data_IF_526431748516
#
_entry.id   IF_526431748516
#
_cell.length_a   1.000
_cell.length_b   1.000
_cell.length_c   1.000
_cell.angle_alpha   90.00
_cell.angle_beta   90.00
_cell.angle_gamma   90.00
#
_symmetry.space_group_name_H-M   'P 1'
#
loop_
_entity.id
_entity.type
_entity.pdbx_description
1 polymer ?
#
# COMPACT_ATOMS: atom_id res chain seq x y z
N UNK A 1 25.63 25.51 22.99
CA UNK A 1 26.11 23.83 22.69
C UNK A 1 24.85 23.30 22.00
N UNK A 2 24.97 22.80 20.90
CA UNK A 2 23.95 22.48 19.74
C UNK A 2 23.60 21.25 19.61
N UNK A 3 22.91 20.94 20.54
CA UNK A 3 22.15 19.42 20.34
C UNK A 3 22.67 19.10 19.46
N UNK A 4 23.61 17.70 18.38
CA UNK A 4 23.68 17.13 17.56
C UNK A 4 22.54 16.31 17.24
N UNK A 5 21.36 16.93 16.90
CA UNK A 5 20.18 15.83 16.25
C UNK A 5 20.45 14.64 15.42
N UNK A 6 20.04 13.97 16.23
CA UNK A 6 20.67 12.97 15.09
C UNK A 6 19.36 12.59 13.94
N UNK A 7 19.92 11.78 12.62
CA UNK A 7 19.03 11.84 11.86
C UNK A 7 17.71 10.90 12.02
N UNK A 8 18.12 9.44 13.04
CA UNK A 8 16.97 8.75 13.95
C UNK A 8 15.62 9.88 14.01
N UNK A 9 16.49 11.10 14.55
CA UNK A 9 15.21 11.52 15.94
C UNK A 9 15.11 13.08 15.04
N UNK A 10 15.15 13.03 13.75
CA UNK A 10 14.52 14.30 12.60
C UNK A 10 12.66 13.57 11.97
N UNK A 11 12.13 15.18 12.05
CA UNK A 11 11.14 14.59 11.29
C UNK A 11 11.50 14.58 9.48
N UNK A 12 10.30 13.64 8.98
CA UNK A 12 10.53 13.23 7.65
C UNK A 12 11.31 14.45 6.53
N UNK A 13 10.00 15.85 6.76
CA UNK A 13 10.18 17.03 6.14
C UNK A 13 11.70 17.48 6.73
N UNK A 14 11.84 17.56 7.43
CA UNK A 14 13.94 17.97 7.79
C UNK A 14 15.11 17.17 7.17
N UNK A 15 14.40 15.42 7.20
CA UNK A 15 15.26 14.85 6.17
C UNK A 15 15.30 15.52 4.87
N UNK A 16 13.57 14.91 4.42
CA UNK A 16 13.80 15.09 2.63
C UNK A 16 14.19 16.46 2.30
N UNK A 17 14.21 17.88 3.25
CA UNK A 17 14.81 19.37 3.24
C UNK A 17 16.35 19.41 3.12
N UNK A 18 16.77 18.42 3.61
CA UNK A 18 18.66 17.90 3.94
C UNK A 18 18.74 16.76 2.34
N UNK A 19 17.88 16.21 2.19
CA UNK A 19 18.17 15.26 0.98
C UNK A 19 18.34 16.16 -0.47
N UNK A 20 17.16 17.16 -0.28
CA UNK A 20 17.26 18.07 -1.44
C UNK A 20 18.61 18.77 -1.29
N UNK A 21 19.24 19.55 -0.33
CA UNK A 21 20.47 19.80 -0.24
C UNK A 21 21.67 18.83 -0.27
N UNK A 22 21.60 17.46 -1.17
CA UNK A 22 22.49 16.93 -1.63
C UNK A 22 22.96 15.92 -0.26
N UNK A 23 22.59 15.48 0.96
CA UNK A 23 22.55 14.93 2.19
C UNK A 23 22.23 13.26 1.40
N UNK A 24 23.04 12.60 1.07
CA UNK A 24 22.43 11.35 0.52
C UNK A 24 22.26 10.63 1.96
N UNK A 25 22.72 10.52 2.65
CA UNK A 25 22.70 9.96 4.63
C UNK A 25 21.33 9.86 5.05
N UNK A 26 20.57 11.94 4.84
CA UNK A 26 19.34 11.47 5.60
C UNK A 26 18.41 10.91 4.40
N UNK A 27 18.51 11.50 3.08
CA UNK A 27 17.68 10.40 1.92
C UNK A 27 17.47 8.61 2.46
N UNK A 28 18.20 8.20 2.66
CA UNK A 28 19.24 6.40 3.49
C UNK A 28 18.12 6.40 4.17
N UNK A 29 18.01 7.26 5.28
CA UNK A 29 17.12 7.10 6.49
C UNK A 29 15.33 7.26 6.21
N UNK A 30 15.01 7.64 4.97
CA UNK A 30 13.75 8.08 4.72
C UNK A 30 13.19 6.60 4.14
N UNK A 31 14.40 6.39 3.14
CA UNK A 31 14.25 4.71 3.02
C UNK A 31 14.06 3.70 3.79
N UNK A 32 14.81 3.72 5.22
CA UNK A 32 14.33 3.20 5.75
C UNK A 32 13.55 2.98 6.96
N UNK A 33 12.98 4.12 6.84
CA UNK A 33 11.60 4.41 7.70
C UNK A 33 10.04 3.73 6.78
N UNK A 34 10.68 3.99 5.29
CA UNK A 34 9.06 3.74 4.43
C UNK A 34 9.17 2.89 3.93
N UNK A 35 10.36 2.23 3.43
CA UNK A 35 10.43 0.82 2.49
C UNK A 35 9.87 -0.09 2.55
N UNK A 36 9.14 -0.59 3.89
CA UNK A 36 8.05 -1.65 4.21
C UNK A 36 6.96 -1.27 4.05
N UNK A 37 6.43 0.10 4.42
CA UNK A 37 5.85 0.57 3.95
C UNK A 37 5.08 0.26 2.11
N UNK A 38 5.88 0.70 1.52
CA UNK A 38 6.04 0.74 0.07
C UNK A 38 5.94 -0.54 -0.29
N UNK A 39 6.86 -1.27 -0.01
CA UNK A 39 6.87 -2.70 -0.37
C UNK A 39 5.53 -3.39 -0.22
N UNK A 40 4.91 -3.24 1.16
CA UNK A 40 3.69 -3.78 1.08
C UNK A 40 2.25 -3.14 -0.05
N UNK A 41 2.50 -2.09 0.24
CA UNK A 41 1.79 -1.74 -0.80
C UNK A 41 1.60 -2.05 -2.21
N UNK A 42 2.66 -2.09 -2.48
CA UNK A 42 2.97 -3.04 -3.68
C UNK A 42 2.08 -4.57 -4.10
N UNK A 43 2.91 -5.32 -2.93
CA UNK A 43 2.42 -6.52 -2.53
C UNK A 43 0.80 -6.39 -2.81
N UNK A 44 0.07 -5.70 -1.61
CA UNK A 44 -1.57 -5.16 -1.94
C UNK A 44 -2.54 -5.34 -3.41
N UNK A 45 -1.27 -4.07 -3.90
CA UNK A 45 -1.94 -4.13 -5.37
C UNK A 45 -1.70 -5.68 -6.45
N UNK A 46 -0.57 -6.61 -5.31
CA UNK A 46 -0.87 -7.35 -6.47
C UNK A 46 0.50 -7.97 -6.95
N UNK A 47 1.68 -7.04 -6.92
CA UNK A 47 2.96 -7.15 -7.14
C UNK A 47 3.74 -8.70 -6.58
N UNK A 48 4.18 -9.69 -6.92
CA UNK A 48 5.02 -10.29 -6.17
C UNK A 48 6.25 -9.75 -5.82
N UNK A 49 6.85 -11.01 -4.98
CA UNK A 49 7.74 -10.32 -3.58
C UNK A 49 9.06 -9.71 -4.64
N UNK A 50 9.31 -10.29 -5.65
CA UNK A 50 11.02 -9.71 -6.37
C UNK A 50 10.72 -8.34 -7.21
N UNK A 51 8.89 -8.08 -7.79
CA UNK A 51 8.64 -7.26 -8.39
C UNK A 51 8.32 -6.82 -7.43
N UNK A 52 7.80 -6.53 -6.53
CA UNK A 52 7.40 -5.16 -5.33
C UNK A 52 8.93 -4.63 -4.58
N UNK A 53 9.73 -5.35 -4.77
CA UNK A 53 11.09 -5.18 -3.91
C UNK A 53 11.85 -4.24 -5.01
N UNK A 54 11.73 -4.28 -6.72
CA UNK A 54 12.62 -4.00 -7.82
C UNK A 54 11.59 -2.22 -8.05
N UNK A 55 10.17 -2.57 -7.64
CA UNK A 55 9.45 -1.53 -8.03
C UNK A 55 9.41 -0.48 -6.98
N UNK A 56 9.73 -0.92 -5.38
CA UNK A 56 9.82 0.30 -4.26
C UNK A 56 11.34 0.81 -4.33
N UNK A 57 12.43 0.25 -4.90
CA UNK A 57 13.33 0.11 -5.30
C UNK A 57 13.54 1.95 -6.49
N UNK A 58 13.33 1.23 -7.34
CA UNK A 58 12.28 2.41 -8.75
C UNK A 58 11.95 3.59 -7.71
N UNK A 59 10.62 3.43 -6.72
CA UNK A 59 9.94 4.25 -6.19
C UNK A 59 10.63 5.51 -5.68
N UNK A 60 11.99 4.66 -4.78
CA UNK A 60 12.84 5.60 -4.30
C UNK A 60 13.79 6.35 -4.69
N UNK A 61 13.89 5.81 -5.81
CA UNK A 61 15.13 6.18 -6.91
C UNK A 61 14.50 7.48 -7.66
N UNK A 62 13.12 7.01 -7.90
CA UNK A 62 12.71 8.24 -8.70
C UNK A 62 12.38 9.40 -7.27
N UNK A 63 11.63 9.05 -6.24
CA UNK A 63 11.37 9.90 -5.21
C UNK A 63 13.00 11.11 -4.80
N UNK A 64 14.25 10.14 -4.78
CA UNK A 64 14.73 11.11 -4.59
C UNK A 64 15.58 12.12 -5.93
N UNK A 65 15.64 11.59 -7.17
CA UNK A 65 15.39 13.20 -8.06
C UNK A 65 14.29 13.98 -8.28
N UNK A 66 13.22 13.54 -7.60
CA UNK A 66 12.06 14.49 -6.98
C UNK A 66 12.07 15.18 -6.20
N UNK A 67 12.81 15.04 -5.31
CA UNK A 67 12.89 15.21 -3.83
C UNK A 67 12.62 17.23 -4.03
N UNK A 68 12.82 17.38 -4.04
CA UNK A 68 12.70 19.01 -4.71
C UNK A 68 11.41 19.65 -4.71
N UNK A 69 10.57 18.18 -5.26
CA UNK A 69 9.08 18.67 -5.18
C UNK A 69 8.17 18.07 -3.96
N UNK A 70 8.82 17.74 -2.88
CA UNK A 70 8.19 17.38 -1.86
C UNK A 70 7.98 18.43 -1.15
N UNK A 71 6.70 18.97 -0.99
CA UNK A 71 6.78 20.71 -0.35
C UNK A 71 6.08 20.59 1.17
N UNK A 72 6.23 19.34 1.80
CA UNK A 72 5.40 18.99 3.10
C UNK A 72 4.12 19.40 3.13
N UNK A 73 3.52 19.01 2.00
CA UNK A 73 1.68 19.46 2.35
C UNK A 73 1.28 17.75 2.27
N UNK A 74 1.06 17.33 3.00
CA UNK A 74 1.54 15.46 3.36
C UNK A 74 2.42 14.90 3.99
N UNK A 75 2.63 13.61 4.11
CA UNK A 75 3.42 12.79 4.72
C UNK A 75 4.49 12.73 3.63
N UNK A 76 5.97 12.37 3.89
CA UNK A 76 6.88 11.71 3.08
C UNK A 76 6.18 10.07 2.15
N UNK A 77 5.25 9.80 3.39
CA UNK A 77 4.94 7.96 3.16
C UNK A 77 4.75 8.01 2.04
N UNK A 78 3.36 8.95 2.38
CA UNK A 78 1.69 9.83 1.35
C UNK A 78 2.34 9.53 -0.39
N UNK A 79 3.38 10.52 -0.15
CA UNK A 79 4.16 10.80 -1.87
C UNK A 79 4.86 9.95 -2.18
N UNK A 80 5.78 9.51 -1.55
CA UNK A 80 6.30 8.07 -2.05
C UNK A 80 5.82 6.82 -2.79
N UNK A 81 4.47 6.75 -1.70
CA UNK A 81 3.70 5.25 -1.82
C UNK A 81 2.39 6.06 -3.45
N UNK A 82 2.45 7.26 -3.41
CA UNK A 82 2.00 7.74 -4.42
C UNK A 82 2.69 7.59 -6.42
N UNK A 83 4.08 7.81 -6.30
CA UNK A 83 5.28 7.27 -6.70
C UNK A 83 4.87 6.12 -7.29
N UNK A 84 5.18 5.00 -6.29
CA UNK A 84 5.45 3.43 -5.97
C UNK A 84 3.88 3.21 -7.08
N UNK A 85 2.22 4.10 -6.74
CA UNK A 85 1.36 3.31 -6.85
C UNK A 85 1.61 3.34 -8.78
N UNK A 86 1.83 4.25 -9.26
CA UNK A 86 2.02 4.42 -10.51
C UNK A 86 2.96 3.67 -11.25
N UNK A 87 3.99 3.46 -10.86
CA UNK A 87 5.15 2.76 -11.06
C UNK A 87 4.59 1.14 -11.56
N UNK A 88 3.58 1.06 -10.23
CA UNK A 88 3.22 -0.77 -10.19
C UNK A 88 2.19 -0.79 -11.32
N UNK A 89 1.31 0.58 -11.56
CA UNK A 89 0.29 0.72 -12.72
C UNK A 89 0.89 0.64 -13.97
N UNK A 90 2.11 0.97 -14.03
CA UNK A 90 2.65 1.16 -15.57
C UNK A 90 3.44 -0.32 -15.79
N UNK A 91 3.72 -1.08 -15.04
CA UNK A 91 4.04 -2.48 -15.03
C UNK A 91 3.05 -3.15 -14.97
N UNK A 92 2.01 -3.01 -14.19
CA UNK A 92 0.36 -3.85 -14.56
C UNK A 92 -0.07 -4.03 -15.76
N UNK A 93 0.24 -2.69 -16.65
CA UNK A 93 -0.29 -2.15 -17.54
C UNK A 93 0.32 -2.78 -18.90
N UNK A 94 1.81 -3.30 -18.70
CA UNK A 94 2.75 -3.85 -19.66
C UNK A 94 2.83 -5.04 -19.74
N UNK A 95 2.30 -5.78 -18.37
CA UNK A 95 2.26 -7.27 -18.23
C UNK A 95 0.89 -7.65 -18.93
N UNK A 96 -0.43 -6.76 -18.64
CA UNK A 96 -1.64 -7.24 -19.31
C UNK A 96 -1.64 -6.78 -20.85
N UNK A 97 -0.74 -6.46 -21.58
CA UNK A 97 -0.61 -5.87 -23.24
C UNK A 97 0.27 -7.72 -23.14
N UNK A 98 1.30 -7.88 -22.53
CA UNK A 98 2.13 -9.32 -22.94
C UNK A 98 1.31 -10.68 -22.45
N UNK A 99 0.56 -10.32 -21.36
CA UNK A 99 -0.54 -11.66 -21.30
C UNK A 99 -1.85 -11.99 -22.48
N UNK A 100 -2.24 -10.97 -23.48
CA UNK A 100 -3.07 -11.40 -23.93
C UNK A 100 -2.12 -12.58 -25.30
N UNK A 101 -0.86 -12.95 -25.02
CA UNK A 101 -0.48 -14.06 -25.76
C UNK A 101 0.02 -15.13 -24.68
N UNK A 102 -0.14 -15.16 -23.20
CA UNK A 102 0.43 -16.36 -22.46
C UNK A 102 -0.82 -16.64 -21.39
N UNK A 103 -0.71 -17.89 -20.71
CA UNK A 103 -1.47 -18.38 -19.60
C UNK A 103 -0.99 -18.30 -18.68
N UNK A 104 -1.81 -17.13 -17.18
CA UNK A 104 -1.05 -17.31 -16.07
C UNK A 104 -0.60 -18.07 -15.12
N UNK A 105 0.13 -17.95 -14.38
CA UNK A 105 0.37 -18.79 -12.82
C UNK A 105 -0.76 -17.68 -11.68
N UNK A 106 -1.01 -18.84 -10.73
CA UNK A 106 -1.38 -17.96 -9.35
C UNK A 106 -0.19 -17.87 -8.83
N UNK A 107 -0.37 -16.90 -7.74
CA UNK A 107 0.28 -16.37 -6.93
C UNK A 107 0.20 -17.04 -4.94
N UNK A 108 1.71 -18.32 -4.98
CA UNK A 108 2.06 -18.51 -3.67
C UNK A 108 2.26 -16.94 -2.80
N UNK A 109 1.28 -17.51 -1.36
CA UNK A 109 1.50 -16.87 -0.14
C UNK A 109 2.82 -16.48 0.50
N UNK A 110 3.62 -15.55 1.02
CA UNK A 110 4.70 -15.23 1.73
C UNK A 110 4.19 -14.50 2.92
N UNK A 111 4.94 -15.47 3.96
CA UNK A 111 5.02 -15.12 5.16
C UNK A 111 5.71 -13.98 6.11
N UNK A 112 4.99 -13.16 7.00
CA UNK A 112 5.89 -12.55 7.84
C UNK A 112 5.79 -12.63 9.11
N UNK A 113 7.44 -12.56 9.76
CA UNK A 113 7.36 -13.01 11.36
C UNK A 113 7.37 -11.46 11.36
N UNK A 114 6.96 -11.12 13.17
CA UNK A 114 6.86 -9.75 13.48
C UNK A 114 6.62 -9.67 15.19
N UNK A 115 7.19 -9.27 16.12
CA UNK A 115 7.39 -8.88 17.18
C UNK A 115 5.71 -8.71 18.07
N UNK A 116 5.73 -8.49 19.63
CA UNK A 116 4.40 -9.08 19.91
C UNK A 116 3.17 -7.55 20.24
N UNK A 117 3.97 -6.69 20.30
CA UNK A 117 2.59 -5.40 20.53
C UNK A 117 2.31 -5.35 19.68
N UNK A 118 3.51 -5.19 18.01
CA UNK A 118 3.32 -5.36 16.83
C UNK A 118 2.21 -6.76 16.31
N UNK A 119 2.53 -7.75 17.07
CA UNK A 119 1.62 -8.98 16.65
C UNK A 119 -0.06 -8.74 17.12
N UNK A 120 -0.83 -7.88 17.42
CA UNK A 120 -2.28 -7.71 17.15
C UNK A 120 -2.27 -6.76 15.62
N UNK A 121 -1.28 -6.10 15.35
CA UNK A 121 -1.55 -5.01 14.60
C UNK A 121 -0.80 -5.73 12.84
N UNK A 122 0.23 -6.87 13.39
CA UNK A 122 0.00 -7.42 12.31
C UNK A 122 -0.47 -8.54 11.90
N UNK A 123 -1.50 -9.22 13.14
CA UNK A 123 -2.77 -10.18 13.32
C UNK A 123 -3.81 -9.36 12.18
N UNK A 124 -3.94 -8.52 12.38
CA UNK A 124 -4.90 -7.42 11.55
C UNK A 124 -4.23 -7.03 10.38
N UNK A 125 -3.05 -6.99 9.94
CA UNK A 125 -2.89 -6.85 8.48
C UNK A 125 -2.48 -7.99 7.39
N UNK A 126 -2.26 -9.16 8.69
CA UNK A 126 -2.55 -10.66 7.37
C UNK A 126 -3.97 -10.53 7.47
N UNK A 127 -4.65 -10.40 8.45
CA UNK A 127 -6.45 -10.29 7.91
C UNK A 127 -6.77 -9.47 6.83
N UNK A 128 -6.25 -8.33 6.70
CA UNK A 128 -6.32 -7.31 5.59
C UNK A 128 -5.87 -8.02 4.41
N UNK A 129 -4.31 -8.23 4.18
CA UNK A 129 -3.85 -9.13 3.19
C UNK A 129 -4.85 -9.95 2.64
N UNK A 130 -5.05 -11.21 3.66
CA UNK A 130 -5.76 -11.69 3.31
C UNK A 130 -7.39 -11.78 2.79
N UNK A 131 -7.58 -10.59 3.05
CA UNK A 131 -9.35 -10.13 2.52
C UNK A 131 -9.04 -9.44 1.54
N UNK A 132 -7.86 -8.59 0.88
CA UNK A 132 -6.97 -8.11 -0.23
C UNK A 132 -7.66 -9.28 -1.44
N UNK A 133 -6.68 -10.26 -0.89
CA UNK A 133 -6.30 -12.05 -1.91
C UNK A 133 -8.11 -12.06 -2.67
N UNK A 134 -8.88 -11.90 -1.22
CA UNK A 134 -10.08 -12.66 -1.96
C UNK A 134 -10.97 -11.74 -3.00
N UNK A 135 -10.48 -10.50 -3.44
CA UNK A 135 -10.74 -9.41 -4.31
C UNK A 135 -10.69 -9.87 -5.81
N UNK A 136 -11.51 -9.45 -6.44
CA UNK A 136 -10.85 -9.72 -8.08
C UNK A 136 -10.10 -8.69 -8.19
N UNK A 137 -9.21 -9.24 -9.12
CA UNK A 137 -7.98 -7.85 -9.57
C UNK A 137 -8.21 -6.77 -9.65
N UNK A 138 -9.32 -6.28 -10.73
CA UNK A 138 -9.34 -5.12 -10.93
C UNK A 138 -10.17 -3.90 -9.16
N UNK A 139 -10.61 -4.92 -8.51
CA UNK A 139 -10.89 -4.37 -7.38
C UNK A 139 -10.62 -4.43 -6.72
N UNK A 140 -9.17 -5.31 -6.15
CA UNK A 140 -8.25 -5.06 -5.33
C UNK A 140 -7.08 -3.96 -5.91
N UNK A 141 -6.91 -3.95 -6.93
CA UNK A 141 -6.01 -2.79 -7.58
C UNK A 141 -6.78 -1.13 -7.46
N UNK A 142 -7.82 -1.29 -7.52
CA UNK A 142 -8.85 0.32 -7.59
C UNK A 142 -8.73 0.80 -5.92
N UNK A 143 -9.22 -1.01 -5.18
CA UNK A 143 -9.15 -0.09 -3.69
C UNK A 143 -7.74 0.60 -3.15
N UNK A 144 -6.27 -0.44 -3.79
CA UNK A 144 -5.23 -0.29 -3.08
C UNK A 144 -4.54 0.81 -3.90
N UNK A 145 -4.90 1.27 -5.06
CA UNK A 145 -4.76 2.77 -5.69
C UNK A 145 -4.85 3.86 -4.61
N UNK A 146 -6.67 3.57 -4.23
CA UNK A 146 -7.22 4.75 -3.68
C UNK A 146 -7.30 4.85 -1.88
N UNK A 147 -6.92 3.61 -1.45
CA UNK A 147 -6.97 3.63 0.32
C UNK A 147 -5.21 3.34 0.68
N UNK A 148 -4.45 3.06 -0.25
CA UNK A 148 -3.39 2.61 -0.24
C UNK A 148 -1.75 3.64 -0.46
N UNK A 149 -2.75 3.45 -1.90
CA UNK A 149 -1.48 4.59 -2.75
C UNK A 149 -1.94 6.04 -2.67
N UNK A 150 -3.36 6.53 -1.83
CA UNK A 150 -3.83 7.91 -2.02
C UNK A 150 -3.60 8.50 -2.72
N UNK A 151 -4.48 7.47 -4.34
CA UNK A 151 -5.02 8.36 -5.61
C UNK A 151 -6.36 9.02 -4.91
N UNK A 152 -7.14 9.58 -5.52
CA UNK A 152 -8.58 10.19 -6.01
C UNK A 152 -8.65 8.99 -6.71
N UNK A 153 -9.89 8.91 -7.09
CA UNK A 153 -10.59 8.28 -8.15
C UNK A 153 -10.41 8.60 -9.37
N UNK A 154 -9.78 9.55 -9.71
CA UNK A 154 -9.90 10.78 -11.09
C UNK A 154 -8.96 10.54 -11.50
N UNK A 155 -7.57 10.38 -10.65
CA UNK A 155 -6.20 9.44 -11.13
C UNK A 155 -6.04 8.45 -11.28
N UNK A 156 -6.46 7.39 -9.89
CA UNK A 156 -6.91 6.12 -10.26
C UNK A 156 -7.38 5.86 -11.65
N UNK A 157 -8.57 6.40 -12.11
CA UNK A 157 -9.36 6.15 -13.91
C UNK A 157 -8.33 6.17 -14.16
N UNK A 158 -7.82 8.09 -14.34
CA UNK A 158 -6.45 8.18 -15.60
C UNK A 158 -5.46 7.03 -15.63
N UNK A 159 -4.60 7.11 -14.84
CA UNK A 159 -3.43 6.21 -14.52
C UNK A 159 -3.98 4.80 -14.80
N UNK A 160 -4.87 3.88 -14.32
CA UNK A 160 -5.65 2.63 -15.23
C UNK A 160 -6.16 2.67 -16.74
N UNK A 161 -5.97 3.75 -17.44
CA UNK A 161 -6.90 4.04 -18.60
C UNK A 161 -8.58 3.32 -18.70
N UNK A 162 -9.29 3.76 -17.79
CA UNK A 162 -10.27 3.07 -17.13
C UNK A 162 -11.70 4.16 -16.78
N UNK A 163 -12.18 4.19 -17.67
CA UNK A 163 -13.59 5.08 -16.63
C UNK A 163 -13.97 5.33 -15.40
N UNK A 164 -14.04 6.62 -14.97
CA UNK A 164 -14.43 7.18 -13.58
C UNK A 164 -15.31 6.29 -12.66
N UNK A 165 -16.37 5.89 -13.67
CA UNK A 165 -17.57 5.19 -13.14
C UNK A 165 -17.68 3.82 -12.83
N UNK A 166 -16.45 3.30 -13.64
CA UNK A 166 -16.10 1.81 -13.29
C UNK A 166 -14.99 1.82 -12.59
N UNK A 167 -13.86 2.94 -12.08
CA UNK A 167 -13.28 3.00 -10.77
C UNK A 167 -14.30 2.79 -9.28
N UNK A 168 -15.13 3.99 -9.78
CA UNK A 168 -15.90 4.52 -8.26
C UNK A 168 -16.46 2.27 -8.09
N UNK A 169 -17.21 1.88 -9.59
CA UNK A 169 -17.71 0.73 -9.04
C UNK A 169 -16.75 -0.59 -8.39
N UNK A 170 -15.76 -0.42 -9.15
CA UNK A 170 -14.78 -1.51 -8.26
C UNK A 170 -14.29 -1.39 -6.94
N UNK A 171 -14.16 0.16 -7.05
CA UNK A 171 -13.81 0.52 -5.59
C UNK A 171 -14.91 0.30 -3.92
N UNK A 172 -16.12 0.44 -4.65
CA UNK A 172 -17.63 0.32 -3.86
C UNK A 172 -17.55 -1.22 -3.70
N UNK A 173 -18.18 -2.00 -5.00
CA UNK A 173 -17.70 -3.65 -4.85
C UNK A 173 -16.55 -4.12 -3.97
N UNK A 174 -15.22 -3.90 -3.81
CA UNK A 174 -14.30 -3.70 -2.77
C UNK A 174 -14.76 -3.84 -1.88
N UNK A 175 -14.65 -2.82 -1.30
CA UNK A 175 -15.06 -2.04 -0.22
C UNK A 175 -16.21 -3.08 1.00
N UNK A 176 -17.54 -3.18 -0.20
CA UNK A 176 -18.39 -4.23 0.31
C UNK A 176 -18.00 -5.33 0.40
N UNK A 177 -16.96 -6.16 -0.06
CA UNK A 177 -16.60 -7.39 0.28
C UNK A 177 -15.85 -7.55 1.12
N UNK A 178 -14.83 -6.93 1.33
CA UNK A 178 -14.02 -6.48 2.31
C UNK A 178 -14.63 -6.17 4.09
N UNK A 179 -15.72 -5.00 3.80
CA UNK A 179 -16.48 -5.24 5.05
C UNK A 179 -17.10 -6.00 5.20
N UNK A 180 -17.94 -7.37 5.29
CA UNK A 180 -18.68 -8.59 5.04
C UNK A 180 -17.65 -9.50 5.61
N UNK A 181 -16.44 -9.56 5.02
CA UNK A 181 -14.90 -10.51 5.28
C UNK A 181 -14.93 -10.03 6.57
N UNK A 182 -14.80 -8.86 7.32
CA UNK A 182 -13.72 -8.40 8.24
C UNK A 182 -14.69 -8.25 9.41
N UNK A 183 -16.15 -8.27 9.02
CA UNK A 183 -17.15 -7.78 9.92
C UNK A 183 -16.88 -8.75 10.90
N UNK A 184 -17.03 -8.99 12.57
CA UNK A 184 -17.16 -9.87 13.56
C UNK A 184 -18.09 -10.74 13.53
N UNK A 185 -18.06 -12.02 13.72
CA UNK A 185 -19.29 -12.88 13.62
C UNK A 185 -19.99 -12.54 14.08
N UNK A 186 -21.82 -12.01 13.76
CA UNK A 186 -22.90 -11.58 14.19
C UNK A 186 -23.17 -12.59 15.59
N UNK A 187 -22.48 -11.98 17.14
CA UNK A 187 -22.91 -12.88 18.36
C UNK A 187 -24.39 -13.82 18.11
N UNK A 188 -23.93 -15.05 18.33
CA UNK A 188 -25.31 -16.01 18.32
C UNK A 188 -25.93 -15.71 19.68
N UNK A 189 -26.76 -14.68 20.20
CA UNK A 189 -27.64 -14.28 21.38
C UNK A 189 -28.50 -15.05 20.76
N UNK A 190 -28.93 -16.69 21.26
CA UNK A 190 -29.80 -17.74 21.85
C UNK A 190 -29.34 -18.00 22.84
N UNK A 191 -29.35 -18.01 23.97
CA UNK A 191 -29.62 -18.13 25.38
C UNK A 191 -31.37 -18.28 25.66
N UNK A 192 -31.44 -19.04 24.76
CA UNK A 192 -32.89 -19.46 25.68
C UNK A 192 -32.80 -19.44 27.08
N UNK A 193 -32.78 -18.64 28.23
CA UNK A 193 -33.66 -18.84 29.65
C UNK A 193 -34.63 -19.62 29.43
N UNK A 194 -34.85 -20.82 29.70
CA UNK A 194 -35.79 -21.98 30.16
C UNK A 194 -35.31 -21.54 31.63
N UNK A 195 -36.44 -20.33 32.11
CA UNK A 195 -36.97 -20.58 33.11
C UNK A 195 -38.08 -21.75 33.93
N UNK A 196 -37.94 -22.90 34.45
CA UNK A 196 -38.70 -23.99 34.96
C UNK A 196 -39.24 -23.06 36.09
N UNK A 197 -40.53 -23.35 36.15
CA UNK A 197 -41.47 -23.14 37.56
C UNK A 197 -41.60 -24.24 38.20
#
# INVERSE_FOLDING_TARGET
>A
MALKTTLPAMHDVELAALAAGGRRDAFGELVRRHGSAVRGLLRRMGAEAATADDLAQDAFLAAFEQITDFRGDGTFQAWVKRIAARLYVRHWRKAAHVDLLAETPEPEGVHHDGDEGEAHMAALRIDLDEALKSLAEHERLCVSLCYGGGLSHAEAAEALNTPLGTVKSHVKRGLDKLRRRMAPPEGGDGVERRVHG
#
